data_IF_442516330903
#
_entry.id   IF_442516330903
#
_cell.length_a   1.000
_cell.length_b   1.000
_cell.length_c   1.000
_cell.angle_alpha   90.00
_cell.angle_beta   90.00
_cell.angle_gamma   90.00
#
_symmetry.space_group_name_H-M   'P 1'
#
loop_
_entity.id
_entity.type
_entity.pdbx_description
1 polymer ?
#
# COMPACT_ATOMS: atom_id res chain seq x y z
N UNK A 1 47.68 3.96 9.03
CA UNK A 1 47.04 2.92 9.66
C UNK A 1 46.29 2.28 8.71
N UNK A 2 46.15 1.13 8.24
CA UNK A 2 44.95 0.79 6.98
C UNK A 2 44.18 0.29 8.08
N UNK A 3 43.15 0.67 8.36
CA UNK A 3 41.93 0.31 9.57
C UNK A 3 40.99 -1.14 8.45
N UNK A 4 41.63 -2.60 9.09
CA UNK A 4 40.96 -3.38 9.11
C UNK A 4 39.77 -3.19 8.69
N UNK A 5 38.56 -3.35 7.84
CA UNK A 5 37.34 -3.26 7.84
C UNK A 5 37.18 -4.24 8.51
N UNK A 6 35.94 -4.51 9.42
CA UNK A 6 35.57 -5.58 10.66
C UNK A 6 35.00 -6.84 9.37
N UNK A 7 35.52 -8.31 9.95
CA UNK A 7 34.66 -8.91 9.34
C UNK A 7 32.97 -9.11 9.65
N UNK A 8 32.72 -9.06 8.87
CA UNK A 8 31.20 -8.85 8.78
C UNK A 8 30.55 -10.68 8.39
N UNK A 9 29.39 -10.85 8.40
CA UNK A 9 29.06 -11.97 7.97
C UNK A 9 28.69 -11.71 6.33
N UNK A 10 28.02 -10.89 6.03
CA UNK A 10 27.48 -10.09 4.77
C UNK A 10 27.95 -8.42 4.39
N UNK A 11 27.76 -8.00 3.20
CA UNK A 11 27.81 -7.11 2.97
C UNK A 11 26.49 -5.99 3.43
N UNK A 12 25.72 -6.75 3.07
CA UNK A 12 24.14 -6.49 3.82
C UNK A 12 23.07 -7.00 3.90
N UNK A 13 22.37 -6.86 5.10
CA UNK A 13 21.21 -7.22 5.41
C UNK A 13 20.17 -6.42 4.97
N UNK A 14 19.21 -7.37 4.64
CA UNK A 14 17.72 -6.81 3.84
C UNK A 14 16.92 -7.30 4.85
N UNK A 15 15.87 -6.19 5.66
CA UNK A 15 14.78 -6.55 6.92
C UNK A 15 13.65 -6.44 6.06
N UNK A 16 12.82 -7.40 5.67
CA UNK A 16 11.41 -7.05 4.89
C UNK A 16 11.75 -8.14 3.23
N UNK A 17 11.00 -9.16 3.31
CA UNK A 17 10.65 -9.57 1.58
C UNK A 17 9.66 -8.62 1.30
N UNK A 18 8.90 -7.91 1.09
CA UNK A 18 7.88 -6.90 0.35
C UNK A 18 8.61 -6.52 -1.16
N UNK A 19 7.66 -5.86 -1.98
CA UNK A 19 8.67 -5.47 -3.20
C UNK A 19 9.56 -4.61 -2.78
N UNK A 20 9.87 -3.70 -2.02
CA UNK A 20 10.94 -2.70 -1.77
C UNK A 20 12.33 -3.89 -1.12
N UNK A 21 12.23 -4.64 -0.63
CA UNK A 21 13.19 -5.48 0.22
C UNK A 21 13.82 -6.75 -1.20
N UNK A 22 12.58 -7.15 -2.07
CA UNK A 22 13.08 -7.91 -3.52
C UNK A 22 14.00 -6.98 -3.89
N UNK A 23 13.03 -6.01 -4.46
CA UNK A 23 14.16 -4.88 -5.53
C UNK A 23 15.48 -4.44 -4.88
N UNK A 24 15.46 -4.60 -3.63
CA UNK A 24 17.24 -3.94 -2.90
C UNK A 24 18.00 -5.26 -3.18
N UNK A 25 17.26 -6.33 -2.93
CA UNK A 25 18.44 -7.55 -2.90
C UNK A 25 18.63 -8.08 -4.45
N UNK A 26 17.53 -7.96 -5.14
CA UNK A 26 17.91 -8.33 -6.36
C UNK A 26 19.25 -7.03 -7.25
N UNK A 27 18.64 -6.02 -6.64
CA UNK A 27 20.06 -5.25 -6.89
C UNK A 27 21.38 -5.05 -6.71
N UNK A 28 20.89 -5.64 -5.68
CA UNK A 28 22.85 -5.44 -4.59
C UNK A 28 23.27 -7.06 -4.78
N UNK A 29 22.17 -8.26 -4.91
CA UNK A 29 23.04 -9.67 -5.35
C UNK A 29 23.49 -9.18 -7.15
N UNK A 30 22.94 -8.69 -8.10
CA UNK A 30 23.15 -8.80 -9.38
C UNK A 30 24.36 -7.70 -9.34
N UNK A 31 24.81 -6.99 -8.65
CA UNK A 31 26.25 -6.14 -8.24
C UNK A 31 27.32 -6.97 -7.39
N UNK A 32 27.20 -8.23 -7.65
CA UNK A 32 28.10 -8.98 -6.62
C UNK A 32 28.05 -9.11 -5.51
N UNK A 33 27.36 -8.30 -4.97
CA UNK A 33 27.72 -8.34 -3.22
C UNK A 33 27.46 -9.37 -2.73
N UNK A 34 27.82 -9.74 -1.07
CA UNK A 34 27.25 -10.57 -0.22
C UNK A 34 25.91 -10.52 0.35
N UNK A 35 24.52 -10.56 0.34
CA UNK A 35 23.16 -10.20 0.43
C UNK A 35 22.64 -11.41 1.32
N UNK A 36 21.90 -11.24 2.54
CA UNK A 36 20.60 -12.02 2.57
C UNK A 36 19.74 -10.95 2.96
N UNK A 37 18.20 -11.49 2.92
CA UNK A 37 16.93 -10.77 3.13
C UNK A 37 16.50 -11.60 4.37
N UNK A 38 16.11 -11.11 5.05
CA UNK A 38 15.87 -11.49 6.19
C UNK A 38 13.59 -11.03 5.95
N UNK A 39 13.05 -12.14 6.32
CA UNK A 39 11.69 -11.64 6.68
C UNK A 39 10.70 -12.64 7.79
N UNK A 40 10.26 -11.72 8.62
CA UNK A 40 9.74 -12.14 9.53
C UNK A 40 8.06 -12.81 9.24
N UNK A 41 7.35 -12.84 8.65
CA UNK A 41 6.58 -13.93 7.83
C UNK A 41 7.03 -15.17 7.38
N UNK A 42 6.14 -15.80 7.24
CA UNK A 42 6.17 -17.24 6.74
C UNK A 42 6.09 -17.31 4.98
N UNK A 43 6.09 -15.98 4.38
CA UNK A 43 5.78 -15.49 3.28
C UNK A 43 6.06 -14.26 2.62
N UNK A 44 6.24 -14.04 1.34
CA UNK A 44 7.40 -12.91 0.71
C UNK A 44 6.26 -12.15 0.36
N UNK A 45 6.42 -10.70 -0.49
CA UNK A 45 5.67 -9.96 -0.80
C UNK A 45 4.66 -8.97 0.31
N UNK A 46 4.83 -9.61 1.45
CA UNK A 46 4.34 -8.41 2.36
C UNK A 46 2.85 -8.20 2.11
N UNK A 47 2.46 -6.83 1.26
CA UNK A 47 1.26 -6.47 1.60
C UNK A 47 0.81 -6.58 0.00
N UNK A 48 1.62 -7.41 -1.17
CA UNK A 48 1.32 -7.57 -2.31
C UNK A 48 1.37 -9.35 -2.49
N UNK A 49 0.62 -9.79 -2.17
CA UNK A 49 0.18 -11.30 -1.79
C UNK A 49 -0.85 -11.94 -2.29
N UNK A 50 -0.61 -12.85 -3.21
CA UNK A 50 -1.70 -13.28 -4.09
C UNK A 50 -2.26 -14.96 -3.76
N UNK A 51 -3.35 -15.33 -2.87
CA UNK A 51 -3.58 -16.66 -2.25
C UNK A 51 -4.58 -17.37 -3.77
N UNK A 52 -3.69 -18.36 -3.74
CA UNK A 52 -4.52 -19.35 -4.85
C UNK A 52 -5.54 -20.27 -4.04
N UNK A 53 -5.15 -20.38 -3.05
CA UNK A 53 -5.84 -21.61 -2.06
C UNK A 53 -7.39 -21.25 -1.86
N UNK A 54 -7.59 -20.18 -1.14
CA UNK A 54 -9.12 -19.90 -0.58
C UNK A 54 -10.01 -19.68 -1.33
N UNK A 55 -10.07 -19.31 -3.12
CA UNK A 55 -10.84 -19.55 -3.50
C UNK A 55 -10.46 -20.52 -4.82
N UNK A 56 -9.56 -21.00 -4.93
CA UNK A 56 -9.21 -22.21 -5.99
C UNK A 56 -8.54 -21.09 -7.25
N UNK A 57 -8.76 -20.01 -7.35
CA UNK A 57 -8.67 -18.57 -8.67
C UNK A 57 -7.51 -17.80 -7.70
N UNK A 58 -6.84 -17.11 -8.39
CA UNK A 58 -6.21 -15.73 -8.12
C UNK A 58 -6.92 -14.70 -7.19
N UNK A 59 -6.54 -14.61 -6.14
CA UNK A 59 -6.91 -13.32 -5.17
C UNK A 59 -5.58 -12.64 -4.47
N UNK A 60 -6.04 -11.90 -5.09
CA UNK A 60 -4.85 -10.23 -4.39
C UNK A 60 -5.28 -9.84 -2.91
N UNK A 61 -4.94 -10.45 -1.91
CA UNK A 61 -5.37 -10.17 -0.46
C UNK A 61 -4.58 -8.88 0.24
N UNK A 62 -4.32 -7.84 -1.30
CA UNK A 62 -3.66 -6.72 -0.64
C UNK A 62 -3.67 -5.78 -2.44
N UNK A 63 -2.47 -5.30 -2.70
CA UNK A 63 -2.38 -4.89 -3.73
C UNK A 63 -2.82 -5.75 -5.15
N UNK A 64 -3.78 -5.50 -6.01
CA UNK A 64 -4.37 -5.38 -7.07
C UNK A 64 -4.13 -5.01 -7.88
N UNK A 65 -4.37 -3.36 -7.91
CA UNK A 65 -4.11 -2.51 -9.20
C UNK A 65 -2.49 -2.42 -9.51
N UNK A 66 -2.19 -2.51 -10.46
CA UNK A 66 -1.10 -1.73 -11.35
C UNK A 66 -1.33 -0.51 -11.69
N UNK A 67 -1.13 0.70 -10.57
CA UNK A 67 -1.55 2.42 -10.83
C UNK A 67 -0.41 2.57 -11.75
N UNK A 68 -0.49 3.50 -12.45
CA UNK A 68 0.30 4.87 -13.34
C UNK A 68 1.12 3.61 -14.20
N UNK A 69 0.53 3.01 -14.92
CA UNK A 69 1.40 2.48 -15.83
C UNK A 69 2.16 2.98 -16.94
N UNK A 70 2.57 3.65 -17.35
CA UNK A 70 3.41 4.73 -18.15
C UNK A 70 4.93 4.47 -17.79
N UNK A 71 4.72 4.79 -15.86
CA UNK A 71 6.08 4.92 -14.96
C UNK A 71 5.92 3.70 -14.36
N UNK A 72 4.80 2.88 -14.29
CA UNK A 72 4.99 1.87 -13.00
C UNK A 72 6.40 0.78 -13.39
N UNK A 73 7.27 0.51 -12.36
CA UNK A 73 8.08 -0.29 -12.65
C UNK A 73 8.20 -1.53 -12.54
N UNK A 74 7.02 -2.21 -12.12
CA UNK A 74 7.29 -3.37 -12.42
C UNK A 74 6.30 -4.02 -13.61
N UNK A 75 5.87 -3.10 -14.49
CA UNK A 75 5.22 -3.58 -15.92
C UNK A 75 6.27 -4.13 -16.70
N UNK A 76 7.50 -3.61 -16.59
CA UNK A 76 8.18 -3.92 -17.61
C UNK A 76 9.13 -5.99 -17.34
N UNK A 77 9.23 -5.62 -16.28
CA UNK A 77 9.19 -7.47 -15.15
C UNK A 77 8.34 -8.41 -15.51
N UNK A 78 7.51 -7.94 -14.87
CA UNK A 78 5.98 -8.59 -15.33
C UNK A 78 5.71 -9.02 -16.68
N UNK A 79 5.67 -8.72 -17.79
CA UNK A 79 5.91 -8.95 -19.17
C UNK A 79 6.86 -9.57 -19.75
N UNK A 80 8.28 -9.66 -18.82
CA UNK A 80 9.67 -10.30 -19.39
C UNK A 80 9.37 -12.03 -18.46
N UNK A 81 8.44 -11.69 -17.57
CA UNK A 81 8.30 -13.03 -17.05
C UNK A 81 7.20 -14.08 -17.90
N UNK A 82 7.02 -13.27 -19.17
CA UNK A 82 5.58 -13.76 -19.38
C UNK A 82 4.35 -14.21 -18.84
N UNK A 83 4.24 -13.05 -18.04
CA UNK A 83 2.52 -13.03 -17.06
C UNK A 83 1.85 -12.06 -17.96
N UNK A 84 0.76 -12.57 -18.07
CA UNK A 84 -0.50 -11.57 -18.37
C UNK A 84 -1.11 -10.72 -17.84
N UNK A 85 -0.32 -9.37 -18.07
CA UNK A 85 -0.44 -8.27 -18.00
C UNK A 85 -1.47 -7.39 -18.73
N UNK A 86 -2.88 -6.86 -18.07
CA UNK A 86 -3.79 -5.87 -18.93
C UNK A 86 -4.07 -4.92 -18.49
N UNK A 87 -4.64 -3.80 -19.50
CA UNK A 87 -5.31 -2.49 -19.05
C UNK A 87 -6.17 -3.06 -17.99
N UNK A 88 -6.37 -2.39 -17.05
CA UNK A 88 -7.99 -2.18 -16.26
C UNK A 88 -8.79 -1.81 -16.85
N UNK A 89 -10.14 -2.77 -17.23
CA UNK A 89 -10.82 -1.96 -18.55
C UNK A 89 -11.70 -1.25 -17.53
N UNK A 90 -12.16 -0.15 -18.60
CA UNK A 90 -12.24 1.19 -18.50
C UNK A 90 -14.12 1.06 -18.74
N UNK A 91 -14.95 0.10 -17.81
CA UNK A 91 -16.09 -0.57 -17.98
C UNK A 91 -16.89 -0.24 -16.36
N UNK A 92 -16.49 1.00 -15.60
CA UNK A 92 -16.98 1.62 -14.33
C UNK A 92 -19.03 1.99 -14.45
N UNK A 93 -19.56 0.89 -13.49
CA UNK A 93 -20.77 1.04 -13.25
C UNK A 93 -21.10 1.67 -12.26
N UNK A 94 -22.06 2.89 -12.14
CA UNK A 94 -22.55 3.23 -11.16
C UNK A 94 -24.47 2.97 -10.40
N UNK A 95 -24.67 2.07 -9.65
CA UNK A 95 -25.95 1.53 -9.84
C UNK A 95 -26.82 2.96 -9.14
N UNK A 96 -28.21 2.88 -10.17
CA UNK A 96 -28.63 4.26 -9.88
C UNK A 96 -28.59 5.54 -10.60
N UNK A 97 -27.25 5.64 -11.68
CA UNK A 97 -27.06 6.26 -12.75
C UNK A 97 -27.44 5.84 -14.25
N UNK A 98 -28.21 6.32 -14.92
CA UNK A 98 -28.02 5.81 -16.34
C UNK A 98 -27.39 6.37 -16.84
N UNK A 99 -26.12 7.54 -16.48
CA UNK A 99 -24.96 8.29 -17.00
C UNK A 99 -24.01 8.27 -15.88
N UNK A 100 -22.71 8.01 -15.94
CA UNK A 100 -21.59 7.90 -15.20
C UNK A 100 -21.14 8.86 -14.73
N UNK A 101 -20.93 9.84 -15.97
CA UNK A 101 -20.64 11.09 -16.28
C UNK A 101 -20.92 11.83 -15.36
N UNK A 102 -22.26 11.76 -14.68
CA UNK A 102 -22.54 12.72 -13.11
C UNK A 102 -21.29 12.09 -12.06
N UNK A 103 -21.32 11.29 -11.52
CA UNK A 103 -20.21 10.98 -10.54
C UNK A 103 -18.81 11.25 -11.29
N UNK A 104 -18.54 11.17 -12.08
CA UNK A 104 -17.41 11.24 -12.45
C UNK A 104 -17.23 12.79 -12.87
N UNK A 105 -18.05 13.71 -13.16
CA UNK A 105 -18.23 15.39 -13.12
C UNK A 105 -17.56 15.90 -11.36
N UNK A 106 -18.45 14.73 -10.32
CA UNK A 106 -18.11 15.15 -9.48
C UNK A 106 -16.41 14.92 -8.92
N UNK A 107 -16.28 13.58 -9.06
CA UNK A 107 -14.85 13.26 -8.79
C UNK A 107 -13.87 14.40 -9.09
N UNK A 108 -13.83 14.47 -10.40
CA UNK A 108 -12.83 15.43 -11.46
C UNK A 108 -13.26 16.69 -10.70
N UNK A 109 -14.38 17.66 -10.20
CA UNK A 109 -14.01 18.91 -9.60
C UNK A 109 -13.83 18.59 -7.92
N UNK A 110 -13.68 17.05 -7.32
CA UNK A 110 -13.03 17.51 -5.97
C UNK A 110 -11.48 17.46 -6.22
N UNK A 111 -11.14 17.09 -7.33
CA UNK A 111 -9.45 16.71 -7.50
C UNK A 111 -9.19 18.18 -7.98
N UNK A 112 -9.88 19.10 -8.57
CA UNK A 112 -9.83 20.44 -8.89
C UNK A 112 -9.52 21.41 -7.78
N UNK A 113 -10.20 21.11 -7.02
CA UNK A 113 -10.67 21.93 -5.46
C UNK A 113 -9.45 21.41 -4.33
N UNK A 114 -9.34 20.41 -4.65
CA UNK A 114 -7.68 19.72 -3.96
C UNK A 114 -6.82 20.65 -4.37
N UNK A 115 -6.57 20.57 -5.85
CA UNK A 115 -5.43 21.08 -6.60
C UNK A 115 -5.23 22.30 -6.38
N UNK A 116 -6.74 22.97 -6.35
CA UNK A 116 -6.76 25.05 -5.86
C UNK A 116 -6.12 25.11 -4.31
N UNK A 117 -6.68 24.31 -3.60
CA UNK A 117 -6.15 24.75 -2.34
C UNK A 117 -4.81 24.01 -1.86
N UNK A 118 -4.39 23.16 -2.05
CA UNK A 118 -2.83 22.48 -2.14
C UNK A 118 -1.76 23.67 -2.67
N UNK A 119 -2.08 24.67 -3.66
CA UNK A 119 -1.69 25.67 -4.21
C UNK A 119 -1.32 26.89 -3.57
N UNK A 120 -2.64 27.03 -2.80
CA UNK A 120 -3.06 28.43 -1.98
C UNK A 120 -2.38 27.86 -0.54
N UNK A 121 -2.03 26.46 -0.46
CA UNK A 121 -1.19 26.19 0.92
C UNK A 121 -0.02 26.34 0.56
N UNK A 122 1.05 25.97 -0.48
CA UNK A 122 1.97 26.10 -0.69
C UNK A 122 2.66 27.63 -0.78
N UNK A 123 1.61 28.65 -1.52
CA UNK A 123 1.71 29.75 -1.62
C UNK A 123 1.81 30.20 0.10
N UNK A 124 0.73 30.27 1.07
CA UNK A 124 0.87 30.38 2.07
C UNK A 124 2.12 29.96 2.57
N UNK A 125 2.05 28.97 2.81
CA UNK A 125 3.92 28.36 3.40
C UNK A 125 4.91 29.33 3.15
N UNK A 126 4.91 29.16 1.32
CA UNK A 126 6.05 30.04 0.82
C UNK A 126 5.98 31.57 1.25
N UNK A 127 5.11 32.22 2.01
CA UNK A 127 5.15 33.89 2.33
C UNK A 127 5.16 34.12 4.03
N UNK A 128 4.58 32.99 4.39
CA UNK A 128 4.78 33.21 6.15
C UNK A 128 6.11 32.03 6.16
N UNK A 129 6.74 31.42 5.99
CA UNK A 129 7.80 30.60 6.13
C UNK A 129 6.94 29.25 7.35
N UNK A 130 5.64 29.38 7.26
CA UNK A 130 5.14 28.44 8.61
C UNK A 130 4.30 27.57 7.36
N UNK A 131 4.86 26.09 8.04
CA UNK A 131 4.39 24.66 7.32
C UNK A 131 2.42 24.93 6.83
N UNK A 132 1.84 24.55 6.22
CA UNK A 132 0.64 24.75 5.79
C UNK A 132 -0.06 23.52 5.18
N UNK A 133 -0.93 22.76 5.46
CA UNK A 133 -1.49 21.90 4.87
C UNK A 133 -2.64 21.54 5.03
N UNK A 134 -3.80 21.96 4.28
CA UNK A 134 -5.07 21.69 5.08
C UNK A 134 -5.58 20.13 5.35
N UNK A 135 -6.51 19.75 5.31
CA UNK A 135 -7.33 18.24 5.31
C UNK A 135 -8.06 17.81 4.28
N UNK A 136 -8.29 17.03 3.44
CA UNK A 136 -9.49 17.20 2.81
C UNK A 136 -10.36 17.59 3.28
N UNK A 137 -11.14 17.58 4.76
CA UNK A 137 -12.34 18.19 5.83
C UNK A 137 -12.59 19.50 5.48
N UNK A 138 -11.58 20.32 5.31
CA UNK A 138 -10.92 21.52 5.00
C UNK A 138 -12.05 22.34 3.85
N UNK A 139 -12.12 21.51 2.85
CA UNK A 139 -12.28 21.61 1.47
C UNK A 139 -13.45 21.19 1.13
N UNK A 140 -14.21 19.54 1.45
CA UNK A 140 -14.67 19.04 0.96
C UNK A 140 -16.28 19.84 1.25
N UNK A 141 -17.56 19.80 0.64
CA UNK A 141 -18.56 20.22 0.63
C UNK A 141 -19.62 19.33 -0.28
N UNK A 142 -20.40 18.82 0.18
CA UNK A 142 -21.45 18.16 -0.21
C UNK A 142 -22.32 18.69 -0.89
N UNK A 143 -22.47 18.89 -2.31
CA UNK A 143 -23.11 19.82 -2.77
C UNK A 143 -23.98 18.63 -3.42
N UNK A 144 -24.17 17.52 -3.81
CA UNK A 144 -24.89 16.56 -4.43
C UNK A 144 -24.94 15.32 -3.71
N UNK A 145 -26.49 14.47 -4.58
CA UNK A 145 -26.37 13.00 -3.37
C UNK A 145 -25.06 12.05 -3.84
N UNK A 146 -24.22 12.23 -4.34
CA UNK A 146 -22.79 11.64 -5.43
C UNK A 146 -21.91 11.97 -4.69
N UNK A 147 -21.86 12.84 -4.01
CA UNK A 147 -20.35 13.81 -3.41
C UNK A 147 -19.81 12.68 -2.20
N UNK A 148 -20.75 12.20 -1.63
CA UNK A 148 -19.96 10.97 -0.58
C UNK A 148 -19.56 9.86 -1.08
N UNK A 149 -20.01 9.54 -2.39
CA UNK A 149 -19.62 8.18 -3.26
C UNK A 149 -17.95 9.13 -3.96
N UNK A 150 -18.48 10.20 -4.60
CA UNK A 150 -16.83 10.64 -5.17
C UNK A 150 -15.81 10.74 -3.97
N UNK A 151 -15.77 11.10 -2.94
CA UNK A 151 -14.84 11.46 -1.83
C UNK A 151 -14.62 9.50 -1.16
N UNK A 152 -15.64 8.88 -1.44
CA UNK A 152 -15.29 7.56 -1.04
C UNK A 152 -14.14 6.89 -2.33
N UNK A 153 -14.26 7.02 -2.91
CA UNK A 153 -13.48 6.79 -4.31
C UNK A 153 -11.94 7.16 -4.28
N UNK A 154 -11.84 8.41 -3.77
CA UNK A 154 -10.66 8.89 -3.20
C UNK A 154 -10.03 8.34 -2.10
N UNK A 155 -10.83 8.18 -1.08
CA UNK A 155 -10.60 7.67 0.12
C UNK A 155 -9.75 6.35 0.17
N UNK A 156 -10.71 5.22 -0.89
CA UNK A 156 -9.89 3.94 -1.33
C UNK A 156 -8.34 4.19 -1.64
N UNK A 157 -8.15 5.38 -2.36
CA UNK A 157 -6.60 5.52 -2.84
C UNK A 157 -5.98 6.18 -2.28
N UNK A 158 -6.57 6.10 -1.20
CA UNK A 158 -5.58 7.27 0.26
C UNK A 158 -5.68 6.15 1.63
N UNK A 159 -6.67 5.31 2.12
CA UNK A 159 -7.20 4.10 3.08
C UNK A 159 -7.80 5.37 4.45
N UNK A 160 -8.01 6.46 4.50
CA UNK A 160 -8.45 7.21 5.54
C UNK A 160 -9.47 8.38 4.88
N UNK A 161 -10.05 8.76 6.54
CA UNK A 161 -11.10 9.79 6.88
C UNK A 161 -10.67 10.83 5.77
N UNK A 162 -11.54 12.07 5.57
CA UNK A 162 -11.25 13.18 4.85
C UNK A 162 -10.48 14.28 6.39
N UNK A 163 -10.45 14.05 7.41
CA UNK A 163 -10.02 15.05 8.62
C UNK A 163 -8.18 14.33 8.59
N UNK A 164 -7.75 12.88 8.19
CA UNK A 164 -6.23 12.56 8.37
C UNK A 164 -5.78 12.51 7.16
N UNK A 165 -6.73 13.13 6.09
CA UNK A 165 -5.82 12.91 4.77
C UNK A 165 -5.23 15.09 4.17
N UNK A 166 -4.26 14.43 3.70
CA UNK A 166 -3.36 15.86 3.74
C UNK A 166 -3.85 16.04 2.27
N UNK A 167 -4.14 17.28 1.84
CA UNK A 167 -4.59 18.03 0.43
C UNK A 167 -3.34 17.70 -0.34
N UNK A 168 -1.66 18.20 0.33
CA UNK A 168 -0.68 18.05 -0.50
C UNK A 168 -0.43 17.33 -0.36
N UNK A 169 -0.07 15.94 0.12
CA UNK A 169 -0.14 14.44 -0.28
C UNK A 169 -0.59 13.87 -1.07
N UNK A 170 -1.92 14.07 -1.10
CA UNK A 170 -3.31 13.61 -2.57
C UNK A 170 -2.34 14.01 -3.83
N UNK A 171 -1.89 15.53 -3.75
CA UNK A 171 -1.34 16.27 -5.28
C UNK A 171 -0.35 16.04 -5.60
N UNK A 172 0.28 15.50 -4.96
CA UNK A 172 1.94 15.27 -5.22
C UNK A 172 1.59 13.35 -5.68
N UNK A 173 0.34 12.91 -5.74
CA UNK A 173 0.59 11.50 -6.30
C UNK A 173 0.98 11.49 -7.70
N UNK A 174 1.81 10.53 -8.58
CA UNK A 174 1.41 10.39 -10.00
C UNK A 174 0.25 10.13 -10.77
N UNK A 175 -0.37 10.41 -11.31
CA UNK A 175 -1.91 9.48 -11.81
C UNK A 175 -1.38 8.94 -13.15
N UNK A 176 -1.99 8.10 -13.72
CA UNK A 176 -2.20 7.62 -15.10
C UNK A 176 -2.79 6.26 -15.18
N UNK A 177 -2.75 5.31 -16.22
CA UNK A 177 -3.52 4.61 -16.48
C UNK A 177 -3.18 3.22 -15.64
N UNK A 178 -4.13 2.14 -14.54
CA UNK A 178 -4.15 0.98 -14.24
C UNK A 178 -4.11 -0.25 -15.15
N UNK A 179 -3.63 -1.08 -14.67
CA UNK A 179 -3.32 -2.71 -15.22
C UNK A 179 -3.34 -3.63 -14.09
N UNK A 180 -3.93 -4.84 -14.94
CA UNK A 180 -3.83 -5.71 -13.65
C UNK A 180 -2.82 -6.93 -14.45
N UNK A 181 -2.93 -7.73 -13.32
CA UNK A 181 -1.62 -9.22 -13.63
C UNK A 181 -2.98 -10.37 -13.46
N UNK A 182 -3.42 -11.21 -14.44
CA UNK A 182 -4.30 -12.38 -14.45
C UNK A 182 -3.66 -13.67 -13.53
N UNK A 183 -2.95 -13.45 -13.77
CA UNK A 183 -2.35 -14.96 -12.62
C UNK A 183 -2.19 -13.58 -10.95
N UNK A 184 -2.09 -12.80 -10.74
CA UNK A 184 -2.22 -12.13 -9.25
C UNK A 184 -1.11 -10.96 -9.66
N UNK A 185 -1.11 -9.90 -8.93
CA UNK A 185 -0.09 -8.69 -8.63
C UNK A 185 1.07 -9.73 -7.85
N UNK A 186 0.93 -10.12 -6.55
CA UNK A 186 1.47 -10.81 -5.78
C UNK A 186 2.34 -11.68 -6.31
N UNK A 187 1.66 -12.80 -7.18
CA UNK A 187 2.30 -13.41 -7.71
C UNK A 187 3.24 -12.90 -8.92
N UNK A 188 3.38 -11.87 -9.60
CA UNK A 188 3.94 -11.16 -10.03
C UNK A 188 5.54 -11.01 -9.05
N UNK A 189 5.04 -10.66 -8.12
CA UNK A 189 6.26 -10.24 -7.12
C UNK A 189 6.94 -11.46 -6.64
N UNK A 190 6.34 -12.38 -6.49
CA UNK A 190 6.77 -13.67 -5.91
C UNK A 190 7.87 -14.30 -7.38
N UNK A 191 7.55 -14.14 -8.23
CA UNK A 191 8.13 -14.29 -9.67
C UNK A 191 9.28 -13.29 -9.38
N UNK A 192 9.52 -12.22 -9.67
CA UNK A 192 10.86 -11.10 -9.32
C UNK A 192 11.99 -12.15 -7.95
N UNK A 193 11.31 -12.31 -7.08
CA UNK A 193 12.09 -13.17 -5.64
C UNK A 193 12.59 -14.65 -6.46
N UNK A 194 12.07 -14.95 -7.22
CA UNK A 194 12.78 -16.43 -7.63
C UNK A 194 14.06 -16.56 -7.18
N UNK A 195 14.83 -17.15 -6.61
CA UNK A 195 16.54 -17.26 -6.72
C UNK A 195 17.24 -16.77 -5.64
N UNK A 196 16.73 -15.20 -5.40
CA UNK A 196 16.87 -14.82 -4.66
C UNK A 196 17.21 -15.15 -2.70
N UNK A 197 18.51 -14.50 -1.89
CA UNK A 197 18.81 -15.32 -0.83
C UNK A 197 17.93 -14.99 0.06
N UNK A 198 16.35 -15.27 0.08
CA UNK A 198 15.37 -14.88 1.10
C UNK A 198 15.49 -15.82 2.22
N UNK A 199 15.48 -15.90 3.98
CA UNK A 199 14.88 -16.64 4.59
C UNK A 199 13.42 -16.10 5.53
N UNK A 200 12.78 -17.05 6.01
CA UNK A 200 11.65 -16.60 6.10
C UNK A 200 11.23 -16.49 7.46
N UNK A 201 9.93 -16.65 8.32
CA UNK A 201 10.13 -16.50 9.47
C UNK A 201 11.17 -16.38 10.71
N UNK A 202 12.15 -15.43 10.32
CA UNK A 202 13.00 -14.85 11.11
C UNK A 202 12.69 -13.38 11.40
N UNK A 203 11.52 -12.83 12.42
CA UNK A 203 11.68 -11.38 13.07
C UNK A 203 12.84 -11.01 13.56
N UNK A 204 13.20 -9.97 12.71
CA UNK A 204 14.27 -8.78 13.69
C UNK A 204 13.59 -8.09 14.71
N UNK A 205 14.21 -8.46 16.05
CA UNK A 205 13.89 -7.54 17.01
C UNK A 205 14.85 -5.87 17.52
N UNK A 206 16.16 -6.10 16.88
CA UNK A 206 17.08 -5.12 17.53
C UNK A 206 17.88 -4.79 16.40
N UNK A 207 18.81 -3.64 15.71
CA UNK A 207 19.61 -3.30 14.87
C UNK A 207 20.26 -2.01 15.40
N UNK A 208 21.41 -2.54 16.05
CA UNK A 208 22.72 -1.94 16.19
C UNK A 208 23.71 -1.12 15.28
N UNK A 209 24.16 -0.10 14.92
CA UNK A 209 24.82 0.59 14.83
C UNK A 209 26.39 0.57 15.51
N UNK A 210 27.58 0.00 14.32
CA UNK A 210 28.57 -0.30 15.20
C UNK A 210 29.83 0.25 14.76
N UNK A 211 30.74 0.64 14.85
CA UNK A 211 32.08 1.21 14.47
C UNK A 211 32.27 0.33 13.28
N UNK A 212 32.05 0.55 12.10
CA UNK A 212 32.18 -0.40 10.69
C UNK A 212 31.02 -0.72 10.16
N UNK A 213 30.06 -0.92 10.32
CA UNK A 213 29.39 -2.21 10.35
C UNK A 213 27.31 -1.64 11.21
N UNK A 214 26.78 -3.16 11.46
CA UNK A 214 25.72 -3.09 11.71
C UNK A 214 25.43 -4.52 12.40
N UNK A 215 24.44 -4.64 13.29
CA UNK A 215 24.71 -6.08 14.05
C UNK A 215 22.89 -5.91 13.75
N UNK A 216 22.38 -7.13 12.99
CA UNK A 216 21.22 -7.18 13.16
C UNK A 216 20.90 -8.57 14.30
N UNK A 217 20.04 -8.31 15.16
CA UNK A 217 19.43 -9.19 15.79
C UNK A 217 18.16 -9.50 15.86
N UNK A 218 17.78 -11.01 15.80
CA UNK A 218 16.80 -11.76 15.00
C UNK A 218 16.14 -12.77 16.45
N UNK A 219 14.93 -13.33 16.12
CA UNK A 219 14.92 -14.45 16.63
C UNK A 219 15.66 -15.95 16.84
N UNK A 220 16.23 -16.26 15.37
CA UNK A 220 17.12 -16.90 15.23
C UNK A 220 18.43 -16.50 15.44
N UNK A 221 19.15 -15.76 15.87
CA UNK A 221 20.12 -15.45 16.43
C UNK A 221 20.65 -14.02 15.10
N UNK A 222 22.04 -13.69 15.38
CA UNK A 222 22.33 -12.44 15.06
C UNK A 222 23.52 -12.61 13.93
N UNK A 223 22.99 -11.20 13.21
CA UNK A 223 23.75 -11.18 11.79
C UNK A 223 24.55 -9.63 12.00
N UNK A 224 25.79 -9.76 11.36
CA UNK A 224 26.54 -8.44 11.32
C UNK A 224 26.80 -8.18 9.87
N UNK A 225 26.67 -7.01 9.60
CA UNK A 225 26.80 -6.55 7.85
C UNK A 225 27.61 -5.10 7.96
N UNK A 226 28.13 -4.80 6.58
CA UNK A 226 28.78 -3.63 6.51
C UNK A 226 27.36 -2.19 6.09
N UNK A 227 25.96 -2.78 5.71
CA UNK A 227 25.23 -2.40 6.07
C UNK A 227 23.83 -3.00 6.28
N UNK A 228 22.91 -2.14 6.44
CA UNK A 228 21.56 -2.61 6.28
C UNK A 228 20.27 -1.49 5.60
N UNK A 229 19.10 -2.54 4.93
CA UNK A 229 18.53 -1.44 4.41
C UNK A 229 17.04 -2.64 4.93
N UNK A 230 16.09 -1.34 6.15
CA UNK A 230 14.93 -1.58 6.41
C UNK A 230 13.68 -1.02 6.04
N UNK A 231 13.03 -2.26 5.50
CA UNK A 231 11.95 -2.46 4.50
C UNK A 231 10.59 -2.53 4.78
N UNK A 232 10.68 -2.46 6.78
CA UNK A 232 9.48 -2.42 7.51
C UNK A 232 8.20 -1.66 7.10
N UNK A 233 6.99 -1.93 7.40
CA UNK A 233 5.92 -0.43 7.37
C UNK A 233 6.24 0.16 8.32
N UNK A 234 5.94 1.53 8.54
CA UNK A 234 5.67 2.29 9.30
C UNK A 234 4.82 2.05 10.43
N UNK A 235 4.10 1.29 10.55
CA UNK A 235 3.18 0.87 11.29
C UNK A 235 4.21 -0.22 12.28
N UNK A 236 4.98 -0.56 12.16
CA UNK A 236 6.21 -1.51 12.97
C UNK A 236 7.11 -0.45 13.26
N UNK A 237 7.37 0.48 12.37
CA UNK A 237 9.26 1.20 13.04
C UNK A 237 8.03 2.32 13.89
N UNK A 238 7.15 2.64 14.09
CA UNK A 238 6.49 3.58 15.12
C UNK A 238 5.80 2.86 16.53
N UNK A 239 5.87 1.67 16.29
CA UNK A 239 5.17 0.77 17.33
C UNK A 239 6.83 -0.21 18.16
N UNK A 240 7.92 0.57 17.79
CA UNK A 240 8.86 -0.24 18.53
C UNK A 240 9.44 -1.26 18.47
N UNK A 241 8.78 -1.98 17.21
CA UNK A 241 8.79 -3.89 17.40
C UNK A 241 9.74 -3.88 16.97
N UNK A 242 11.06 -3.04 16.03
CA UNK A 242 12.10 -3.25 15.98
C UNK A 242 12.53 -1.79 16.85
N UNK A 243 13.70 -2.63 17.55
CA UNK A 243 14.60 -1.36 18.44
C UNK A 243 15.97 -1.11 17.74
N UNK A 244 16.44 0.44 17.79
CA UNK A 244 17.51 0.94 17.50
C UNK A 244 18.48 1.48 18.01
N UNK A 245 19.79 1.06 17.99
CA UNK A 245 20.73 1.78 18.93
C UNK A 245 22.09 2.38 18.09
N UNK A 246 22.56 3.12 18.17
CA UNK A 246 21.36 4.71 18.95
C UNK A 246 20.32 4.72 18.48
N UNK A 247 19.04 5.14 19.14
CA UNK A 247 17.55 5.50 19.33
C UNK A 247 17.41 6.13 17.89
N UNK A 248 16.10 6.11 17.12
CA UNK A 248 15.55 6.62 15.96
C UNK A 248 15.86 8.56 16.43
N UNK A 249 15.96 9.13 15.61
CA UNK A 249 15.98 10.86 15.54
C UNK A 249 14.71 10.76 15.99
N UNK A 250 14.82 12.30 16.47
CA UNK A 250 13.57 12.61 17.38
C UNK A 250 12.51 13.30 16.10
N UNK A 251 13.29 13.60 14.71
CA UNK A 251 12.25 14.40 14.38
C UNK A 251 11.75 12.93 12.77
N UNK A 252 12.51 12.35 13.11
CA UNK A 252 12.06 11.23 12.43
C UNK A 252 11.00 10.13 13.39
N UNK A 253 10.94 10.20 14.32
CA UNK A 253 9.87 9.72 15.26
C UNK A 253 8.73 10.31 15.13
N UNK A 254 8.64 12.15 14.95
CA UNK A 254 8.09 13.13 15.08
C UNK A 254 6.91 12.54 13.81
N UNK A 255 8.24 12.11 12.85
CA UNK A 255 7.64 11.73 11.03
C UNK A 255 6.59 10.59 11.07
N UNK A 256 6.90 9.28 12.08
CA UNK A 256 5.68 8.50 12.08
C UNK A 256 3.99 8.44 12.70
N UNK A 257 4.02 10.04 13.30
CA UNK A 257 3.05 10.44 13.54
C UNK A 257 2.16 11.36 12.69
N UNK A 258 2.74 11.39 11.61
CA UNK A 258 2.59 12.21 10.29
C UNK A 258 2.50 11.36 8.82
N UNK A 259 3.05 10.66 8.95
CA UNK A 259 3.18 9.45 7.95
C UNK A 259 2.61 8.30 8.67
N UNK A 260 1.41 7.94 8.68
CA UNK A 260 0.94 6.53 9.29
C UNK A 260 0.08 5.77 8.29
N UNK A 261 0.15 4.41 9.40
CA UNK A 261 -0.77 3.23 8.43
C UNK A 261 -2.09 3.73 8.41
N UNK A 262 -2.86 3.46 6.87
CA UNK A 262 -4.43 3.84 7.15
C UNK A 262 -4.86 2.18 7.28
N UNK A 263 -6.38 2.01 6.80
CA UNK A 263 -7.03 1.13 7.23
C UNK A 263 -7.77 1.01 5.61
N UNK A 264 -7.68 -0.36 4.58
CA UNK A 264 -8.24 -0.58 3.59
C UNK A 264 -7.98 -2.32 3.68
N UNK A 265 -9.14 -2.38 3.53
CA UNK A 265 -9.60 -4.29 3.50
C UNK A 265 -10.45 -4.09 2.45
N UNK A 266 -9.92 -6.08 1.61
CA UNK A 266 -10.72 -6.49 0.82
C UNK A 266 -11.66 -7.32 1.77
N UNK A 267 -12.99 -7.48 1.15
CA UNK A 267 -14.04 -8.29 1.93
C UNK A 267 -14.75 -9.36 0.76
N UNK A 268 -13.92 -10.46 -0.30
CA UNK A 268 -13.90 -11.32 -1.06
C UNK A 268 -14.93 -12.00 -1.22
N UNK A 269 -15.87 -12.10 -2.39
CA UNK A 269 -16.62 -12.84 -2.25
C UNK A 269 -16.85 -13.95 -3.61
N UNK A 270 -16.72 -15.22 -3.74
CA UNK A 270 -16.89 -15.83 -4.59
C UNK A 270 -18.38 -16.66 -4.95
N UNK A 271 -18.82 -16.04 -6.42
CA UNK A 271 -20.34 -16.29 -6.61
C UNK A 271 -20.22 -17.69 -7.58
N UNK A 272 -21.21 -18.62 -8.20
CA UNK A 272 -21.26 -19.06 -9.49
C UNK A 272 -21.27 -18.29 -10.74
N UNK A 273 -20.28 -18.82 -11.41
CA UNK A 273 -20.24 -18.39 -12.77
C UNK A 273 -21.99 -17.88 -13.02
N UNK A 274 -21.64 -16.52 -13.83
CA UNK A 274 -22.74 -15.69 -14.31
C UNK A 274 -23.91 -15.34 -12.99
N UNK A 275 -23.47 -15.35 -11.68
CA UNK A 275 -24.98 -14.72 -10.84
C UNK A 275 -24.71 -13.49 -10.80
N UNK A 276 -23.64 -12.33 -11.01
CA UNK A 276 -23.86 -11.68 -11.50
C UNK A 276 -24.08 -10.79 -12.91
N UNK A 277 -24.56 -10.20 -13.30
CA UNK A 277 -24.75 -9.44 -14.53
C UNK A 277 -23.31 -8.92 -14.66
N UNK A 278 -22.59 -9.03 -14.70
CA UNK A 278 -21.35 -7.65 -14.57
C UNK A 278 -19.90 -8.68 -15.71
N UNK A 279 -19.85 -7.98 -16.68
CA UNK A 279 -18.22 -8.50 -17.20
C UNK A 279 -17.47 -8.39 -16.37
N UNK A 280 -16.00 -9.46 -16.97
CA UNK A 280 -14.92 -8.90 -16.17
C UNK A 280 -14.38 -7.81 -15.51
N UNK A 281 -13.62 -7.86 -14.53
CA UNK A 281 -13.12 -6.74 -14.13
C UNK A 281 -13.98 -5.21 -13.82
N UNK A 282 -15.23 -5.49 -13.82
CA UNK A 282 -16.24 -4.20 -13.63
C UNK A 282 -16.00 -3.76 -12.52
N UNK A 283 -15.74 -2.10 -12.02
CA UNK A 283 -15.72 -1.40 -10.78
C UNK A 283 -17.44 -0.95 -10.77
N UNK A 284 -17.51 -1.82 -10.14
CA UNK A 284 -19.24 -1.25 -9.43
C UNK A 284 -19.27 -0.23 -8.42
N UNK A 285 -19.74 1.13 -8.48
CA UNK A 285 -20.00 1.74 -7.06
C UNK A 285 -21.50 1.82 -7.24
N UNK A 286 -22.00 2.62 -5.98
CA UNK A 286 -23.55 3.14 -5.73
C UNK A 286 -23.61 4.02 -4.61
N UNK A 287 -24.78 4.59 -4.66
CA UNK A 287 -25.20 6.18 -3.79
C UNK A 287 -24.13 5.78 -2.35
N UNK A 288 -23.95 6.31 -1.63
CA UNK A 288 -23.35 6.68 -0.26
C UNK A 288 -24.05 7.51 0.50
N UNK A 289 -24.26 7.41 1.45
CA UNK A 289 -24.80 8.81 2.30
C UNK A 289 -23.49 8.35 3.76
N UNK A 290 -23.56 9.68 4.45
CA UNK A 290 -22.73 10.12 5.62
C UNK A 290 -23.31 9.20 6.59
N UNK A 291 -22.59 8.92 8.14
CA UNK A 291 -23.23 8.74 8.77
C UNK A 291 -23.38 10.19 9.75
N UNK A 292 -23.68 10.70 10.80
CA UNK A 292 -24.10 11.28 11.95
C UNK A 292 -22.75 12.30 12.02
N UNK A 293 -21.67 11.61 11.98
CA UNK A 293 -20.21 11.98 12.22
C UNK A 293 -19.97 12.29 10.27
N UNK A 294 -20.41 12.44 9.01
CA UNK A 294 -20.27 12.83 8.18
C UNK A 294 -19.10 11.71 7.40
N UNK A 295 -18.96 10.78 7.75
CA UNK A 295 -18.19 9.76 7.41
C UNK A 295 -18.92 8.66 6.21
N UNK A 296 -18.76 8.77 5.38
CA UNK A 296 -19.32 7.47 4.04
C UNK A 296 -19.23 6.22 4.48
N UNK A 297 -20.25 5.71 4.63
CA UNK A 297 -20.37 4.10 5.25
C UNK A 297 -20.37 3.18 3.83
N UNK A 298 -19.59 2.75 3.44
CA UNK A 298 -19.37 2.20 2.32
C UNK A 298 -18.29 1.43 1.29
N UNK A 299 -18.40 1.23 0.39
CA UNK A 299 -16.47 1.11 -0.67
C UNK A 299 -17.58 0.84 -1.96
N UNK A 300 -16.50 0.35 -2.67
CA UNK A 300 -16.76 -0.17 -4.40
C UNK A 300 -16.63 -1.39 -4.52
N UNK A 301 -17.19 -1.95 -5.59
CA UNK A 301 -16.71 -3.38 -5.85
C UNK A 301 -15.82 -3.52 -7.12
N UNK A 302 -14.91 -4.09 -7.00
CA UNK A 302 -14.40 -5.16 -8.28
C UNK A 302 -15.08 -6.30 -8.10
N UNK A 303 -16.00 -6.11 -9.37
CA UNK A 303 -16.90 -7.47 -10.18
C UNK A 303 -16.42 -8.42 -10.97
N UNK A 304 -16.27 -9.54 -10.70
CA UNK A 304 -16.40 -11.00 -11.70
C UNK A 304 -14.73 -10.75 -12.04
N UNK A 305 -13.92 -10.47 -11.34
CA UNK A 305 -12.17 -10.57 -11.12
C UNK A 305 -11.73 -11.72 -12.12
N UNK A 306 -11.33 -11.26 -13.09
CA UNK A 306 -10.30 -12.31 -14.62
C UNK A 306 -11.62 -13.40 -14.74
N UNK A 307 -12.98 -12.52 -15.01
CA UNK A 307 -13.94 -13.75 -15.37
C UNK A 307 -13.92 -14.89 -14.51
N UNK A 308 -13.52 -14.93 -13.14
CA UNK A 308 -13.19 -16.42 -12.20
C UNK A 308 -15.08 -16.20 -10.90
N UNK A 309 -15.69 -15.29 -10.88
CA UNK A 309 -17.12 -14.59 -10.37
C UNK A 309 -16.47 -14.67 -8.56
N UNK A 310 -15.47 -14.26 -8.99
CA UNK A 310 -14.37 -13.32 -7.60
C UNK A 310 -14.98 -12.13 -7.75
N UNK A 311 -15.70 -11.80 -6.87
CA UNK A 311 -16.04 -9.99 -6.22
C UNK A 311 -15.44 -9.66 -5.20
N UNK A 312 -14.85 -8.39 -5.05
CA UNK A 312 -14.04 -7.82 -3.99
C UNK A 312 -14.97 -7.00 -3.59
N UNK A 313 -15.27 -6.38 -2.43
CA UNK A 313 -15.71 -5.37 -1.47
C UNK A 313 -14.60 -4.43 -1.02
N UNK A 314 -14.25 -3.14 -1.57
CA UNK A 314 -13.24 -2.60 -1.40
C UNK A 314 -13.73 -1.60 -0.25
N UNK A 315 -13.04 -1.50 0.82
CA UNK A 315 -14.11 -0.45 1.73
C UNK A 315 -12.44 0.07 2.25
N UNK A 316 -12.30 0.82 3.16
CA UNK A 316 -11.45 2.20 3.70
C UNK A 316 -11.88 3.02 4.55
N UNK A 317 -10.67 3.61 5.10
CA UNK A 317 -10.59 4.55 6.51
C UNK A 317 -11.50 3.89 7.73
N UNK A 318 -12.11 4.62 8.53
CA UNK A 318 -12.52 4.25 9.72
C UNK A 318 -13.64 3.00 9.76
N UNK A 319 -14.51 3.44 8.47
CA UNK A 319 -15.59 2.25 8.34
C UNK A 319 -14.74 0.68 7.98
N UNK A 320 -13.79 0.93 7.36
CA UNK A 320 -13.24 -0.38 7.03
C UNK A 320 -12.30 -1.19 8.36
N UNK A 321 -11.72 -0.16 9.55
CA UNK A 321 -11.91 -0.38 10.70
C UNK A 321 -12.62 -0.96 11.29
N UNK A 322 -13.56 -0.41 11.53
CA UNK A 322 -14.69 -0.88 11.95
C UNK A 322 -15.36 -2.37 11.52
N UNK A 323 -15.21 -2.32 10.48
CA UNK A 323 -15.41 -3.91 9.81
C UNK A 323 -14.71 -4.80 10.35
N UNK A 324 -13.42 -4.50 10.25
CA UNK A 324 -12.40 -5.53 10.34
C UNK A 324 -12.49 -5.80 12.40
N UNK A 325 -12.95 -4.46 13.13
CA UNK A 325 -12.99 -4.83 14.55
C UNK A 325 -14.22 -6.28 14.48
N UNK A 326 -14.86 -5.58 14.31
CA UNK A 326 -16.32 -6.61 14.31
C UNK A 326 -16.47 -7.67 13.32
N UNK A 327 -15.52 -8.54 12.95
CA UNK A 327 -14.67 -9.65 12.52
C UNK A 327 -14.93 -9.66 10.57
N UNK A 328 -13.98 -10.87 10.13
CA UNK A 328 -14.74 -11.05 8.72
C UNK A 328 -15.94 -11.47 8.07
N UNK A 329 -16.52 -12.11 8.98
CA UNK A 329 -18.08 -12.89 8.90
C UNK A 329 -18.93 -11.20 8.46
N UNK A 330 -18.69 -10.26 9.33
CA UNK A 330 -19.35 -9.01 8.84
C UNK A 330 -18.82 -8.24 7.98
N UNK A 331 -17.71 -8.16 7.65
CA UNK A 331 -17.40 -7.43 6.38
C UNK A 331 -17.83 -8.38 5.11
N UNK A 332 -17.55 -9.40 5.04
CA UNK A 332 -18.61 -10.51 3.90
C UNK A 332 -20.31 -10.41 3.80
N UNK A 333 -21.01 -9.97 5.15
CA UNK A 333 -22.14 -9.95 4.80
C UNK A 333 -22.48 -8.59 4.48
N UNK A 334 -21.81 -7.54 5.13
CA UNK A 334 -21.93 -6.12 4.58
C UNK A 334 -22.09 -6.35 3.27
N UNK A 335 -20.80 -6.69 2.24
CA UNK A 335 -20.71 -6.74 0.56
C UNK A 335 -21.88 -7.29 0.56
N UNK A 336 -22.33 -8.40 0.93
CA UNK A 336 -22.98 -9.52 0.01
C UNK A 336 -24.14 -8.89 0.11
N UNK A 337 -25.05 -8.19 1.53
CA UNK A 337 -26.18 -7.30 1.32
C UNK A 337 -26.35 -6.62 0.87
N UNK A 338 -25.31 -5.67 0.65
CA UNK A 338 -25.05 -4.43 -0.53
C UNK A 338 -25.22 -4.46 -2.03
N UNK A 339 -24.83 -6.12 -2.34
CA UNK A 339 -24.75 -6.71 -3.82
C UNK A 339 -26.43 -7.44 -3.99
N UNK A 340 -27.12 -7.74 -2.83
CA UNK A 340 -28.43 -7.88 -2.89
C UNK A 340 -29.33 -6.85 -2.95
N UNK A 341 -29.25 -5.80 -1.58
CA UNK A 341 -30.02 -4.76 -2.27
C UNK A 341 -30.02 -3.91 -4.12
N UNK A 342 -28.63 -4.21 -4.66
CA UNK A 342 -28.49 -3.94 -5.88
C UNK A 342 -29.12 -4.82 -6.89
N UNK A 343 -28.67 -6.07 -6.51
CA UNK A 343 -29.47 -6.80 -7.99
C UNK A 343 -30.20 -7.71 -7.45
N UNK A 344 -30.67 -7.79 -6.11
CA UNK A 344 -31.68 -8.25 -5.36
C UNK A 344 -31.48 -9.55 -4.87
N UNK A 345 -32.05 -10.05 -3.87
CA UNK A 345 -31.25 -11.24 -2.81
C UNK A 345 -31.37 -12.25 -3.59
N UNK A 346 -31.92 -12.56 -4.67
CA UNK A 346 -31.65 -14.20 -5.71
C UNK A 346 -30.19 -14.48 -5.15
N UNK A 347 -29.50 -13.33 -5.27
CA UNK A 347 -28.01 -13.63 -5.76
C UNK A 347 -26.82 -14.43 -4.42
N UNK A 348 -27.75 -14.43 -3.38
CA UNK A 348 -27.14 -15.05 -1.92
C UNK A 348 -27.16 -16.43 -2.34
N UNK A 349 -28.25 -17.43 -3.22
CA UNK A 349 -27.61 -18.55 -3.54
C UNK A 349 -26.98 -18.84 -4.34
N UNK A 350 -26.04 -17.66 -5.19
CA UNK A 350 -25.37 -18.51 -5.93
C UNK A 350 -24.33 -17.83 -5.64
N UNK A 351 -24.37 -17.27 -3.90
CA UNK A 351 -22.85 -17.16 -2.97
C UNK A 351 -22.33 -18.73 -2.30
N UNK A 352 -20.98 -18.62 -2.82
CA UNK A 352 -20.68 -19.58 -2.31
C UNK A 352 -19.74 -19.87 -0.93
N UNK A 353 -18.76 -18.62 -0.68
CA UNK A 353 -18.31 -18.51 0.12
C UNK A 353 -17.55 -17.01 0.07
N UNK A 354 -16.74 -16.72 1.35
CA UNK A 354 -16.18 -15.33 1.00
C UNK A 354 -14.80 -15.09 2.09
N UNK A 355 -14.18 -14.25 1.95
CA UNK A 355 -12.69 -13.85 3.08
C UNK A 355 -12.53 -13.00 2.71
N UNK A 356 -12.54 -12.24 4.48
CA UNK A 356 -11.87 -11.04 4.53
C UNK A 356 -10.80 -10.62 4.54
N UNK A 357 -9.92 -9.38 4.59
CA UNK A 357 -8.22 -8.99 4.88
C UNK A 357 -8.94 -8.40 6.48
N UNK A 358 -7.45 -8.57 6.77
CA UNK A 358 -7.51 -7.32 8.06
C UNK A 358 -6.03 -7.22 8.36
N UNK A 359 -5.30 -5.98 7.30
CA UNK A 359 -4.14 -6.01 7.44
C UNK A 359 -3.41 -5.10 8.72
N UNK A 360 -4.55 -4.29 9.45
CA UNK A 360 -4.12 -3.68 10.72
C UNK A 360 -3.52 -4.60 12.21
N UNK A 361 -4.13 -6.10 12.16
CA UNK A 361 -4.16 -7.43 12.74
C UNK A 361 -2.55 -7.98 12.21
N UNK A 362 -2.33 -7.57 10.69
CA UNK A 362 -1.19 -8.57 10.66
C UNK A 362 0.14 -7.68 11.69
N UNK A 363 0.90 -9.00 12.41
CA UNK A 363 1.62 -8.80 13.36
C UNK A 363 2.85 -7.67 12.68
N UNK A 364 3.10 -8.00 11.43
CA UNK A 364 4.46 -7.30 10.52
C UNK A 364 3.79 -6.55 9.69
N UNK A 365 2.74 -5.84 9.55
CA UNK A 365 2.12 -5.28 8.56
C UNK A 365 1.45 -3.40 9.00
N UNK A 366 0.81 -3.76 10.35
CA UNK A 366 0.00 -3.19 10.76
C UNK A 366 -0.78 -1.76 10.56
N UNK A 367 -1.79 -1.95 9.39
CA UNK A 367 -2.50 -1.34 8.40
C UNK A 367 -2.43 -1.82 7.12
N UNK A 368 -2.76 -1.06 6.05
CA UNK A 368 -3.19 -1.36 5.11
C UNK A 368 -1.48 -0.34 3.85
N UNK A 369 -1.60 1.13 3.81
CA UNK A 369 -0.43 1.53 3.22
C UNK A 369 -0.52 2.87 3.62
N UNK A 370 1.27 3.98 3.74
CA UNK A 370 0.71 5.28 4.56
C UNK A 370 1.01 6.63 3.81
N UNK A 371 -0.52 6.70 4.30
CA UNK A 371 -0.68 8.21 3.94
C UNK A 371 -0.26 9.44 5.00
N UNK A 372 -0.25 10.69 4.34
CA UNK A 372 -0.15 11.38 5.55
C UNK A 372 -1.18 12.26 5.87
N UNK A 373 -1.07 12.78 7.23
CA UNK A 373 -1.87 13.16 7.52
C UNK A 373 -1.13 14.93 7.28
N UNK A 374 -2.50 15.96 7.62
CA UNK A 374 -2.09 17.27 7.92
C UNK A 374 -0.96 17.79 8.14
N UNK A 375 -0.22 18.39 7.24
CA UNK A 375 1.19 19.10 7.66
C UNK A 375 2.46 18.15 7.89
N UNK A 376 2.11 16.56 7.46
CA UNK A 376 2.63 15.71 6.89
C UNK A 376 3.16 15.59 5.81
N UNK A 377 3.34 16.37 4.59
CA UNK A 377 3.65 16.09 2.79
C UNK A 377 5.10 15.75 2.72
N UNK A 378 5.55 16.30 3.39
CA UNK A 378 7.22 15.98 3.17
C UNK A 378 8.04 15.69 4.17
N UNK A 379 7.06 15.09 5.41
CA UNK A 379 7.85 14.15 6.42
C UNK A 379 8.44 12.68 5.66
N UNK A 380 8.20 12.47 3.84
CA UNK A 380 8.44 11.12 3.86
C UNK A 380 10.27 11.40 3.31
N UNK A 381 10.87 12.39 2.97
CA UNK A 381 12.07 12.72 2.56
C UNK A 381 12.67 12.42 4.33
N UNK A 382 12.24 12.90 5.51
CA UNK A 382 12.76 12.92 6.92
C UNK A 382 12.56 10.81 7.02
N UNK A 383 11.49 10.36 6.71
CA UNK A 383 11.81 8.78 6.64
C UNK A 383 12.67 8.15 5.94
N UNK A 384 13.25 9.10 4.70
CA UNK A 384 13.56 8.55 3.71
C UNK A 384 15.46 8.42 3.79
N UNK A 385 15.75 9.54 5.00
CA UNK A 385 17.13 10.03 5.28
C UNK A 385 17.68 7.97 6.31
N UNK A 386 19.20 7.98 5.39
CA UNK A 386 20.05 7.27 6.73
C UNK A 386 20.10 7.49 7.89
N UNK A 387 20.18 6.30 8.96
CA UNK A 387 20.54 6.19 10.22
C UNK A 387 21.78 5.88 10.32
N UNK A 388 22.22 6.63 11.79
CA UNK A 388 23.34 6.15 11.69
C UNK A 388 24.25 5.98 10.78
N UNK A 389 23.98 6.80 9.67
CA UNK A 389 24.91 6.27 8.05
C UNK A 389 24.99 5.02 7.73
N UNK A 390 25.06 4.04 8.28
CA UNK A 390 25.09 2.69 7.67
C UNK A 390 23.30 1.48 7.60
N UNK A 391 22.53 2.29 8.09
CA UNK A 391 20.89 1.96 8.55
C UNK A 391 20.05 2.76 7.26
N UNK A 392 19.91 2.12 6.39
CA UNK A 392 18.74 2.78 5.37
C UNK A 392 17.38 2.42 4.87
N UNK A 393 16.34 3.26 4.67
CA UNK A 393 15.05 2.69 4.78
C UNK A 393 14.59 3.16 3.52
N UNK A 394 13.76 2.32 3.07
CA UNK A 394 13.07 1.73 1.78
C UNK A 394 11.70 1.63 2.37
N UNK A 395 10.40 1.58 1.59
CA UNK A 395 9.54 1.25 1.48
C UNK A 395 8.34 2.25 0.04
N UNK A 396 7.06 1.86 0.61
CA UNK A 396 6.09 3.04 -0.29
C UNK A 396 6.11 4.17 0.22
N UNK A 397 5.74 4.18 1.90
CA UNK A 397 5.91 5.28 2.75
C UNK A 397 7.05 6.29 2.58
N UNK A 398 8.51 6.20 2.00
CA UNK A 398 9.84 6.71 1.86
C UNK A 398 9.92 7.67 0.32
N UNK A 399 8.63 7.03 -0.45
CA UNK A 399 8.18 7.63 -1.90
C UNK A 399 7.58 8.86 -2.10
N UNK A 400 8.16 9.64 -2.65
CA UNK A 400 6.85 11.11 -3.22
C UNK A 400 6.75 10.79 -4.62
N UNK A 401 5.84 10.89 -4.96
CA UNK A 401 4.93 10.50 -6.34
C UNK A 401 4.36 9.20 -6.26
N UNK A 402 4.72 8.68 -6.15
CA UNK A 402 4.41 6.78 -5.93
C UNK A 402 4.09 5.88 -4.84
N UNK A 403 4.35 6.85 -3.78
CA UNK A 403 3.50 6.92 -2.52
C UNK A 403 2.33 5.46 -2.75
N UNK A 404 1.76 5.35 -1.25
CA UNK A 404 0.73 4.00 -1.17
C UNK A 404 0.66 2.48 -2.61
N UNK A 405 1.94 2.88 -3.30
CA UNK A 405 1.85 1.89 -4.72
C UNK A 405 3.13 1.10 -4.16
N UNK A 406 2.72 -0.08 -4.93
CA UNK A 406 4.28 -0.90 -4.48
C UNK A 406 5.12 -0.90 -5.76
N UNK A 407 4.88 -0.07 -7.17
CA UNK A 407 5.96 0.15 -7.81
C UNK A 407 6.76 1.53 -6.93
N UNK A 408 6.16 2.37 -6.23
CA UNK A 408 7.02 3.28 -5.40
C UNK A 408 7.87 2.28 -3.79
N UNK A 409 7.33 1.53 -3.69
CA UNK A 409 7.89 0.52 -2.62
C UNK A 409 9.26 -0.24 -3.18
N UNK A 410 8.76 -0.30 -4.88
CA UNK A 410 10.01 -1.16 -5.41
C UNK A 410 11.32 -0.40 -6.31
N UNK A 411 10.97 1.61 -6.34
CA UNK A 411 11.46 2.17 -6.76
C UNK A 411 12.39 2.58 -5.37
N UNK A 412 11.44 2.61 -4.22
CA UNK A 412 12.74 2.72 -3.20
C UNK A 412 13.84 1.67 -2.77
N UNK A 413 13.48 0.41 -3.03
CA UNK A 413 14.16 -0.73 -3.04
C UNK A 413 15.63 -0.47 -3.75
N UNK A 414 15.61 -0.20 -4.82
CA UNK A 414 16.21 -0.05 -6.61
C UNK A 414 16.91 1.09 -5.39
N UNK A 415 17.01 2.70 -5.17
CA UNK A 415 17.11 4.05 -4.47
C UNK A 415 18.34 3.17 -3.14
N UNK A 416 17.76 2.69 -2.19
CA UNK A 416 18.22 2.18 -1.42
C UNK A 416 19.35 1.70 -1.50
N UNK A 417 19.38 0.62 -2.25
CA UNK A 417 20.87 -0.72 -3.17
C UNK A 417 21.68 0.54 -3.37
N UNK A 418 20.81 1.35 -4.41
CA UNK A 418 22.31 2.08 -4.91
C UNK A 418 22.73 3.28 -3.80
N UNK A 419 22.17 3.93 -2.46
CA UNK A 419 22.61 4.56 -1.84
C UNK A 419 23.92 3.35 -1.19
N UNK A 420 23.71 2.25 -0.49
CA UNK A 420 24.03 1.32 0.03
C UNK A 420 25.75 0.87 -0.77
N UNK A 421 25.54 0.91 -2.43
CA UNK A 421 26.29 0.58 -3.01
C UNK A 421 27.69 1.87 -2.95
N UNK A 422 27.04 2.79 -2.98
CA UNK A 422 27.78 3.74 -3.29
C UNK A 422 29.01 4.18 -2.07
N UNK A 423 27.89 3.53 -0.91
CA UNK A 423 28.74 3.72 0.45
C UNK A 423 30.05 2.61 0.84
N UNK A 424 29.78 1.62 -0.02
CA UNK A 424 30.53 0.58 -0.23
C UNK A 424 31.75 -0.09 -0.92
N UNK A 425 31.65 0.55 -2.28
CA UNK A 425 32.25 0.49 -3.00
C UNK A 425 33.18 2.26 -2.54
#
# INVERSE_FOLDING_TARGET
MATTEPVTDYDVVIVGAGAAGIAATQALVSAGHSVICIEAADRIGGRTHTDTKIFGVPFDMGAHWMHTEQVNALKAPGLALGLDLYPAPDNGETHGLEDDAVLWDEVSDLYKAIGQAAQEDAETEARTGAPTDRSLADIFDAKTPWSFTAVMMMALSIARDLPETSLRDIISWEGGDDWFCREGFGHLIARTAEGLPIRLSIPVTDIDALSGGVRVTTTDGTLTARAVIVTASVGVLAEDVIRFDPPLEADRRSAFDLITMGDYNHAAMLFRPGALPMEPDTWLTYQLEADNAGIARGGGFLCNISGTGLTSFENSGSFSRALQEAGPEVAIDHGLETLAGIFGSGIKKDFIKGHATAWRQEPYVRGSYAGSMPGGYNQRAVLRRPHAERIHFAGEATHAGQQCSVSGAHLEGLRAAEDVKTQLD
#
